data_IF_232450233253
#
_entry.id   IF_232450233253
#
_cell.length_a   1.000
_cell.length_b   1.000
_cell.length_c   1.000
_cell.angle_alpha   90.00
_cell.angle_beta   90.00
_cell.angle_gamma   90.00
#
_symmetry.space_group_name_H-M   'P 1'
#
loop_
_entity.id
_entity.type
_entity.pdbx_description
1 polymer ?
#
# COMPACT_ATOMS: atom_id res chain seq x y z
N UNK A 1 -11.11 5.84 10.08
CA UNK A 1 -10.73 4.63 9.39
C UNK A 1 -9.54 4.57 10.26
N UNK A 2 -9.06 3.32 11.23
CA UNK A 2 -8.11 3.08 12.09
C UNK A 2 -6.82 2.36 11.02
N UNK A 3 -5.48 3.08 11.34
CA UNK A 3 -4.19 2.89 10.45
C UNK A 3 -4.12 1.08 10.40
N UNK A 4 -3.79 0.45 9.27
CA UNK A 4 -3.75 -1.00 9.07
C UNK A 4 -2.58 -1.36 10.02
N UNK A 5 -1.92 -2.62 10.29
CA UNK A 5 -0.60 -3.02 10.64
C UNK A 5 -0.05 -2.33 10.57
N UNK A 6 1.00 -1.48 11.29
CA UNK A 6 2.57 -0.69 10.57
C UNK A 6 2.37 0.74 10.71
N UNK A 7 1.07 1.05 11.11
CA UNK A 7 0.74 2.86 10.48
C UNK A 7 0.44 2.59 8.67
N UNK A 8 0.13 1.39 8.16
CA UNK A 8 0.32 1.26 7.02
C UNK A 8 -1.23 0.67 6.66
N UNK A 9 -1.57 1.98 5.59
CA UNK A 9 -3.09 2.03 5.50
C UNK A 9 -3.21 1.83 4.13
N UNK A 10 -4.61 0.88 3.85
CA UNK A 10 -4.95 0.56 2.20
C UNK A 10 -6.28 0.95 2.25
N UNK A 11 -6.71 1.65 1.40
CA UNK A 11 -7.84 2.70 1.15
C UNK A 11 -8.46 2.48 -0.15
N UNK A 12 -9.39 2.82 -0.55
CA UNK A 12 -9.99 3.23 -1.85
C UNK A 12 -10.08 4.78 -1.82
N UNK A 13 -9.53 5.29 -2.64
CA UNK A 13 -10.03 7.05 -3.24
C UNK A 13 -11.71 6.82 -3.82
N UNK A 14 -11.76 8.20 -3.25
CA UNK A 14 -13.13 8.65 -3.96
C UNK A 14 -13.69 8.85 -5.55
N UNK A 15 -12.12 8.35 -6.40
CA UNK A 15 -12.02 8.30 -7.15
C UNK A 15 -12.38 6.88 -8.21
N UNK A 16 -12.40 5.85 -7.00
CA UNK A 16 -12.77 4.29 -7.36
C UNK A 16 -10.69 3.74 -7.70
N UNK A 17 -9.85 4.16 -6.94
CA UNK A 17 -8.69 3.72 -7.09
C UNK A 17 -8.03 3.28 -5.39
N UNK A 18 -6.96 1.72 -6.09
CA UNK A 18 -6.39 1.88 -4.48
C UNK A 18 -5.56 2.63 -4.36
N UNK A 19 -5.59 2.82 -2.56
CA UNK A 19 -4.33 3.44 -2.69
C UNK A 19 -3.65 3.00 -1.13
N UNK A 20 -2.63 3.03 -1.26
CA UNK A 20 -1.29 2.69 0.09
C UNK A 20 0.08 4.01 0.40
N UNK A 21 -0.79 3.97 1.98
CA UNK A 21 0.29 4.86 2.37
C UNK A 21 1.32 4.08 3.28
N UNK A 22 2.44 4.43 2.90
CA UNK A 22 3.58 3.87 3.71
C UNK A 22 4.37 4.99 4.80
N UNK A 23 4.18 4.46 5.87
CA UNK A 23 5.71 5.33 7.13
C UNK A 23 6.64 4.97 6.73
N UNK A 24 7.55 5.58 6.54
CA UNK A 24 9.20 5.11 6.21
C UNK A 24 9.47 4.03 6.22
N UNK A 25 10.02 3.06 5.84
CA UNK A 25 10.33 1.75 6.27
C UNK A 25 12.05 1.93 6.84
N UNK A 26 12.10 1.67 8.03
CA UNK A 26 13.45 1.97 8.54
C UNK A 26 14.62 2.92 8.33
N UNK A 27 13.64 4.43 8.39
CA UNK A 27 13.93 5.66 7.82
C UNK A 27 14.04 5.50 6.24
N UNK A 28 14.20 4.86 5.45
CA UNK A 28 14.12 4.92 3.72
C UNK A 28 12.79 5.43 3.66
N UNK A 29 12.29 5.54 2.50
CA UNK A 29 11.87 6.06 1.59
C UNK A 29 11.34 4.96 0.64
N UNK A 30 10.42 4.39 0.49
CA UNK A 30 9.53 3.31 -0.84
C UNK A 30 10.19 3.76 -2.25
N UNK A 31 10.54 3.11 -2.83
CA UNK A 31 11.07 3.07 -4.15
C UNK A 31 9.58 2.76 -4.66
N UNK A 32 9.54 1.50 -4.76
CA UNK A 32 8.49 1.04 -5.88
C UNK A 32 7.64 -0.01 -4.36
N UNK A 33 6.60 0.01 -4.76
CA UNK A 33 4.77 -1.01 -4.01
C UNK A 33 5.12 -1.94 -4.86
N UNK A 34 4.72 -3.09 -4.62
CA UNK A 34 4.52 -4.31 -5.43
C UNK A 34 3.10 -5.37 -5.07
N UNK A 35 1.71 -5.15 -4.98
CA UNK A 35 1.00 -6.15 -4.35
C UNK A 35 1.66 -7.84 -5.21
N UNK A 36 1.54 -8.64 -3.93
CA UNK A 36 1.66 -9.71 -4.10
C UNK A 36 0.52 -10.83 -3.92
N UNK A 37 0.24 -12.06 -4.52
CA UNK A 37 -0.80 -12.66 -4.22
C UNK A 37 -0.48 -14.04 -4.26
N UNK A 38 -0.28 -15.01 -3.09
CA UNK A 38 0.34 -16.62 -2.98
C UNK A 38 1.86 -16.26 -3.55
N UNK A 39 2.41 -15.08 -3.34
CA UNK A 39 4.04 -15.37 -3.84
C UNK A 39 4.12 -14.92 -5.11
N UNK A 40 3.23 -14.29 -5.53
CA UNK A 40 3.07 -13.81 -7.31
C UNK A 40 2.92 -12.56 -7.00
N UNK A 41 3.33 -11.66 -8.02
CA UNK A 41 3.19 -10.20 -8.35
C UNK A 41 2.11 -10.39 -9.09
N UNK A 42 1.03 -9.21 -8.42
CA UNK A 42 -0.38 -9.28 -9.57
C UNK A 42 -0.80 -7.62 -10.03
N UNK A 43 0.33 -6.82 -9.53
CA UNK A 43 0.41 -5.32 -9.46
C UNK A 43 1.35 -4.42 -8.71
N UNK A 44 1.78 -3.64 -9.99
CA UNK A 44 2.98 -2.46 -8.90
C UNK A 44 2.18 -1.23 -9.02
N UNK A 45 2.17 -1.00 -7.70
CA UNK A 45 1.48 0.54 -7.45
C UNK A 45 2.38 1.96 -8.40
N UNK A 46 1.97 3.49 -8.23
CA UNK A 46 2.63 4.06 -8.92
C UNK A 46 2.81 4.80 -7.79
N UNK A 47 3.90 5.54 -7.37
CA UNK A 47 4.25 6.52 -6.54
C UNK A 47 3.23 8.04 -7.24
N UNK A 48 2.34 8.25 -5.85
CA UNK A 48 1.74 9.79 -6.02
C UNK A 48 1.99 10.81 -5.33
N UNK A 49 2.68 11.70 -5.61
CA UNK A 49 3.03 12.82 -4.88
C UNK A 49 1.80 13.74 -5.03
N UNK A 50 0.69 13.57 -5.43
CA UNK A 50 -0.50 14.70 -5.69
C UNK A 50 -1.42 14.17 -4.55
N UNK A 51 -1.15 12.56 -4.23
CA UNK A 51 -2.25 12.39 -2.65
C UNK A 51 -1.70 13.10 -1.30
N UNK A 52 -1.63 14.15 -0.88
CA UNK A 52 -1.66 14.71 0.44
C UNK A 52 -0.51 13.97 0.92
N UNK A 53 0.93 13.80 0.83
CA UNK A 53 1.44 13.63 1.70
C UNK A 53 0.40 14.05 3.49
N UNK A 54 0.22 12.89 4.27
CA UNK A 54 -0.57 13.29 5.48
C UNK A 54 0.59 14.30 6.27
N UNK A 55 -0.33 15.31 6.79
CA UNK A 55 -0.32 16.88 6.82
C UNK A 55 1.50 17.66 7.18
N UNK A 56 2.01 16.31 7.69
CA UNK A 56 3.67 16.36 7.81
C UNK A 56 4.50 16.22 7.06
N UNK A 57 4.47 15.38 5.60
CA UNK A 57 5.37 15.16 4.88
C UNK A 57 5.99 13.63 5.31
N UNK A 58 5.60 12.64 6.14
CA UNK A 58 5.56 11.38 7.15
C UNK A 58 5.58 10.43 6.13
N UNK A 59 4.33 10.17 5.41
CA UNK A 59 3.67 8.54 4.63
C UNK A 59 4.13 9.26 3.25
N UNK A 60 4.74 7.59 2.74
CA UNK A 60 4.90 7.83 0.92
C UNK A 60 3.56 6.95 0.44
N UNK A 61 2.99 7.75 -0.47
CA UNK A 61 1.24 7.53 -1.56
C UNK A 61 1.70 6.87 -2.86
N UNK A 62 1.26 5.46 -2.78
CA UNK A 62 1.44 4.88 -3.79
C UNK A 62 -0.27 4.43 -4.30
N UNK A 63 -0.23 4.63 -5.33
CA UNK A 63 -1.90 4.03 -5.95
C UNK A 63 -1.82 3.39 -7.14
N UNK A 64 -2.86 2.59 -7.41
CA UNK A 64 -3.33 1.62 -8.52
C UNK A 64 -4.32 2.24 -8.98
N UNK A 65 -4.76 2.21 -10.52
CA UNK A 65 -6.00 2.49 -11.11
C UNK A 65 -7.77 1.50 -10.73
N UNK A 66 -7.18 0.57 -10.28
CA UNK A 66 -7.85 -0.54 -10.03
C UNK A 66 -8.27 -0.46 -8.35
N UNK A 67 -9.69 -0.80 -8.64
CA UNK A 67 -10.70 -0.66 -7.54
C UNK A 67 -9.95 -1.73 -6.53
N UNK A 68 -9.72 -1.73 -4.81
CA UNK A 68 -9.33 -2.43 -3.77
C UNK A 68 -10.19 -3.97 -4.03
N UNK A 69 -11.44 -3.64 -4.37
CA UNK A 69 -12.32 -5.13 -4.24
C UNK A 69 -12.00 -5.65 -5.50
N UNK A 70 -11.38 -5.19 -6.48
CA UNK A 70 -10.64 -6.14 -7.67
C UNK A 70 -9.34 -6.86 -7.10
N UNK A 71 -8.75 -6.83 -5.90
CA UNK A 71 -7.47 -7.47 -5.73
C UNK A 71 -8.17 -8.36 -4.44
N UNK A 72 -7.25 -10.02 -4.53
CA UNK A 72 -7.82 -10.95 -3.87
C UNK A 72 -7.59 -10.51 -2.11
N UNK A 73 -8.05 -11.25 -1.48
CA UNK A 73 -8.16 -10.83 0.28
C UNK A 73 -7.06 -10.73 0.99
N UNK A 74 -6.38 -11.74 0.45
CA UNK A 74 -4.71 -11.94 0.91
C UNK A 74 -4.17 -11.71 0.19
N UNK A 75 -3.33 -10.60 0.47
CA UNK A 75 -2.38 -9.85 -0.01
C UNK A 75 -1.25 -9.31 0.68
N UNK A 76 -0.20 -9.63 0.11
CA UNK A 76 1.12 -8.99 1.14
C UNK A 76 1.42 -7.63 0.05
N UNK A 77 2.33 -6.67 0.37
CA UNK A 77 3.08 -5.72 0.10
C UNK A 77 4.55 -5.78 -0.11
N UNK A 78 4.79 -5.87 -1.32
CA UNK A 78 6.49 -6.22 -1.87
C UNK A 78 6.96 -4.34 -1.60
N UNK A 79 7.50 -4.10 -0.50
CA UNK A 79 8.09 -2.81 -0.44
C UNK A 79 9.61 -2.67 -1.22
N UNK A 80 10.12 -2.24 -2.08
CA UNK A 80 11.67 -1.91 -2.61
C UNK A 80 11.88 -0.73 -2.12
N UNK A 81 13.14 -0.84 -1.23
CA UNK A 81 13.24 0.97 -0.41
C UNK A 81 14.04 1.28 -1.56
N UNK A 82 14.55 2.74 -1.32
CA UNK A 82 15.75 3.60 -1.82
C UNK A 82 17.45 2.95 -1.68
N UNK A 83 17.59 1.95 -0.69
CA UNK A 83 18.83 1.09 -0.64
C UNK A 83 18.60 0.31 -1.42
N UNK A 84 17.63 -0.39 -2.34
CA UNK A 84 17.29 -1.65 -2.70
C UNK A 84 16.92 -2.95 -2.28
N UNK A 85 16.67 -2.43 -0.72
CA UNK A 85 16.27 -3.74 0.35
C UNK A 85 15.02 -3.65 -0.06
N UNK A 86 14.34 -5.39 -0.38
CA UNK A 86 13.28 -6.03 -0.40
C UNK A 86 12.71 -6.46 1.06
N UNK A 87 10.91 -5.69 1.24
CA UNK A 87 10.77 -5.78 2.71
C UNK A 87 9.44 -6.30 2.38
N UNK A 88 8.61 -7.43 2.73
CA UNK A 88 7.21 -7.93 2.73
C UNK A 88 6.47 -7.57 3.46
N UNK A 89 5.05 -6.99 3.76
CA UNK A 89 3.99 -6.80 4.81
C UNK A 89 2.68 -7.20 4.39
N UNK A 90 2.73 -8.20 5.39
CA UNK A 90 1.22 -8.47 5.57
C UNK A 90 0.36 -7.14 5.84
N UNK A 91 -0.81 -6.74 5.44
CA UNK A 91 -1.27 -5.25 5.60
C UNK A 91 -2.85 -5.59 6.04
N UNK A 92 -2.98 -6.79 6.21
CA UNK A 92 -4.38 -7.11 6.88
C UNK A 92 -5.49 -7.11 5.71
N UNK A 93 -6.25 -7.53 5.74
CA UNK A 93 -7.70 -7.47 4.83
C UNK A 93 -8.15 -6.72 4.20
N UNK A 94 -8.21 -6.92 3.21
CA UNK A 94 -8.54 -5.33 2.17
C UNK A 94 -9.69 -4.71 3.19
N UNK A 95 -9.82 -3.51 2.90
CA UNK A 95 -10.75 -2.19 3.31
C UNK A 95 -12.42 -2.87 2.84
N UNK A 96 -13.24 -3.20 3.29
CA UNK A 96 -14.77 -3.54 3.21
C UNK A 96 -14.64 -4.88 2.82
N UNK A 97 -13.35 -5.66 3.09
CA UNK A 97 -13.87 -7.08 3.14
C UNK A 97 -14.24 -7.45 5.12
N UNK A 98 -15.44 -7.93 5.18
CA UNK A 98 -15.83 -8.41 6.80
C UNK A 98 -15.35 -9.40 6.50
N UNK A 99 -14.32 -9.99 7.61
CA UNK A 99 -14.32 -10.95 7.92
C UNK A 99 -15.00 -11.30 9.07
N UNK A 100 -16.13 -12.34 8.41
CA UNK A 100 -17.42 -13.08 9.61
C UNK A 100 -16.80 -13.61 10.46
#
# INVERSE_FOLDING_TARGET
MADGAYGRLWKESDHGGLVVLLTRCDGYKAKSVQVLSNGQVIATLAYSSAANPDQCGNRDHFRHPKHAASFPPNILLLVTTTKNEKRCYDIGPRPGSRVD
#
